data_IF_680163156246
#
_entry.id   IF_680163156246
#
_cell.length_a   1.000
_cell.length_b   1.000
_cell.length_c   1.000
_cell.angle_alpha   90.00
_cell.angle_beta   90.00
_cell.angle_gamma   90.00
#
_symmetry.space_group_name_H-M   'P 1'
#
loop_
_entity.id
_entity.type
_entity.pdbx_description
1 polymer ?
#
# COMPACT_ATOMS: atom_id res chain seq x y z
N UNK A 1 21.94 16.27 1.89
CA UNK A 1 23.57 15.84 1.75
C UNK A 1 24.03 16.94 2.30
N UNK A 2 24.89 16.66 3.19
CA UNK A 2 25.91 17.79 3.55
C UNK A 2 27.36 17.71 2.90
N UNK A 3 27.69 19.06 2.72
CA UNK A 3 28.78 19.09 1.96
C UNK A 3 30.08 18.48 2.85
N UNK A 4 30.97 17.22 2.31
CA UNK A 4 31.55 16.89 2.70
C UNK A 4 32.91 18.10 2.80
N UNK A 5 33.86 17.85 4.48
CA UNK A 5 34.90 18.77 4.46
C UNK A 5 36.06 18.54 3.49
N UNK A 6 36.96 19.46 3.49
CA UNK A 6 38.09 19.50 2.69
C UNK A 6 38.86 18.30 2.93
N UNK A 7 39.30 18.00 4.23
CA UNK A 7 39.92 17.02 4.98
C UNK A 7 39.63 15.36 4.48
N UNK A 8 38.13 15.62 4.25
CA UNK A 8 37.41 13.75 3.47
C UNK A 8 37.66 13.73 2.16
N UNK A 9 37.71 15.05 1.44
CA UNK A 9 37.67 15.06 0.00
C UNK A 9 38.93 14.75 -0.18
N UNK A 10 40.12 14.86 -0.11
CA UNK A 10 41.45 14.92 0.22
C UNK A 10 41.88 13.12 0.53
N UNK A 11 40.82 12.83 1.62
CA UNK A 11 41.35 11.37 1.79
C UNK A 11 40.58 10.66 0.93
N UNK A 12 40.18 10.92 -0.32
CA UNK A 12 39.36 10.10 -1.59
C UNK A 12 40.65 9.48 -2.01
N UNK A 13 40.36 8.03 -2.94
CA UNK A 13 41.21 7.80 -4.09
C UNK A 13 40.72 8.59 -4.97
N UNK A 14 41.95 8.21 -5.67
CA UNK A 14 41.42 8.86 -7.30
C UNK A 14 40.65 8.32 -7.83
N UNK A 15 39.59 9.08 -8.75
CA UNK A 15 38.83 8.83 -9.27
C UNK A 15 38.89 8.20 -10.38
N UNK A 16 37.83 6.84 -10.40
CA UNK A 16 38.43 5.70 -11.61
C UNK A 16 37.18 6.28 -12.53
N UNK A 17 37.29 6.35 -13.62
CA UNK A 17 36.24 6.59 -14.43
C UNK A 17 36.19 6.01 -15.80
N UNK A 18 37.04 4.90 -15.54
CA UNK A 18 37.61 3.77 -16.82
C UNK A 18 36.49 2.47 -16.26
N UNK A 19 36.86 2.53 -15.21
CA UNK A 19 36.14 0.89 -14.67
C UNK A 19 36.09 0.89 -13.35
N UNK A 20 34.88 1.58 -12.90
CA UNK A 20 34.93 2.11 -11.59
C UNK A 20 34.11 0.97 -10.50
N UNK A 21 34.19 0.70 -9.30
CA UNK A 21 33.62 -0.63 -8.72
C UNK A 21 32.06 0.11 -8.42
N UNK A 22 31.46 -1.21 -9.00
CA UNK A 22 30.08 -1.25 -8.66
C UNK A 22 29.49 -2.21 -7.80
N UNK A 23 28.42 -1.70 -7.54
CA UNK A 23 27.72 -2.53 -6.19
C UNK A 23 26.71 -3.60 -6.59
N UNK A 24 26.59 -3.76 -8.34
CA UNK A 24 26.00 -4.77 -9.02
C UNK A 24 24.53 -4.65 -8.93
N UNK A 25 23.75 -5.64 -9.48
CA UNK A 25 22.13 -5.58 -9.76
C UNK A 25 21.16 -5.72 -8.85
N UNK A 26 21.94 -6.06 -7.75
CA UNK A 26 20.75 -6.44 -6.68
C UNK A 26 19.53 -5.45 -6.47
N UNK A 27 19.69 -4.24 -6.25
CA UNK A 27 18.56 -3.44 -6.63
C UNK A 27 17.57 -3.20 -7.66
N UNK A 28 17.56 -3.23 -8.46
CA UNK A 28 17.36 -3.68 -9.74
C UNK A 28 16.60 -5.00 -9.73
N UNK A 29 17.12 -6.18 -9.64
CA UNK A 29 16.39 -7.15 -9.00
C UNK A 29 15.04 -7.12 -8.13
N UNK A 30 15.73 -6.62 -7.00
CA UNK A 30 14.49 -6.52 -5.13
C UNK A 30 13.25 -5.71 -6.26
N UNK A 31 13.73 -4.31 -6.80
CA UNK A 31 13.02 -3.53 -7.48
C UNK A 31 11.75 -4.13 -8.59
N UNK A 32 12.49 -4.62 -9.27
CA UNK A 32 11.05 -5.28 -10.23
C UNK A 32 10.54 -6.24 -9.76
N UNK A 33 10.96 -7.31 -8.84
CA UNK A 33 10.85 -8.43 -8.35
C UNK A 33 9.53 -7.77 -7.38
N UNK A 34 9.49 -7.03 -6.32
CA UNK A 34 8.57 -6.47 -5.59
C UNK A 34 7.79 -5.55 -6.07
N UNK A 35 7.68 -5.16 -7.08
CA UNK A 35 6.58 -4.78 -8.02
C UNK A 35 5.90 -5.25 -8.92
N UNK A 36 6.49 -6.02 -9.49
CA UNK A 36 5.96 -7.20 -10.15
C UNK A 36 4.80 -7.87 -9.29
N UNK A 37 5.24 -8.18 -7.74
CA UNK A 37 4.21 -8.54 -6.83
C UNK A 37 3.02 -7.49 -6.67
N UNK A 38 3.40 -6.09 -6.49
CA UNK A 38 2.29 -5.42 -6.34
C UNK A 38 1.27 -5.19 -7.59
N UNK A 39 1.92 -5.14 -9.10
CA UNK A 39 0.63 -5.23 -9.77
C UNK A 39 -0.09 -6.20 -9.98
N UNK A 40 0.48 -7.54 -9.40
CA UNK A 40 -0.51 -9.32 -9.80
C UNK A 40 -1.13 -8.77 -8.79
N UNK A 41 -1.12 -7.93 -7.11
CA UNK A 41 -2.09 -7.90 -6.02
C UNK A 41 -2.74 -7.24 -6.69
N UNK A 42 -2.58 -5.88 -7.54
CA UNK A 42 -3.33 -4.53 -7.83
C UNK A 42 -4.32 -5.70 -8.92
N UNK A 43 -3.59 -6.27 -10.10
CA UNK A 43 -4.46 -6.67 -11.05
C UNK A 43 -5.55 -7.42 -10.29
N UNK A 44 -5.29 -9.23 -9.57
CA UNK A 44 -6.65 -9.40 -8.76
C UNK A 44 -7.14 -8.41 -7.79
N UNK A 45 -6.71 -7.92 -7.26
CA UNK A 45 -7.96 -6.48 -6.52
C UNK A 45 -9.19 -6.30 -7.59
N UNK A 46 -8.57 -5.50 -8.64
CA UNK A 46 -9.33 -5.06 -9.90
C UNK A 46 -10.59 -6.28 -10.12
N UNK A 47 -9.50 -7.06 -10.53
CA UNK A 47 -10.79 -8.35 -11.01
C UNK A 47 -11.65 -8.58 -10.10
N UNK A 48 -11.57 -8.91 -8.48
CA UNK A 48 -12.64 -8.78 -8.10
C UNK A 48 -13.64 -7.83 -7.92
N UNK A 49 -13.27 -6.54 -7.84
CA UNK A 49 -14.06 -5.73 -7.34
C UNK A 49 -14.79 -4.98 -9.12
N UNK A 50 -14.07 -5.41 -10.13
CA UNK A 50 -15.13 -4.89 -11.30
C UNK A 50 -16.00 -5.93 -12.01
N UNK A 51 -14.99 -7.16 -11.82
CA UNK A 51 -16.12 -8.81 -12.09
C UNK A 51 -16.68 -9.12 -11.57
N UNK A 52 -15.97 -9.62 -10.26
CA UNK A 52 -16.89 -10.62 -9.04
C UNK A 52 -17.55 -9.61 -8.56
N UNK A 53 -17.57 -8.83 -7.99
CA UNK A 53 -18.43 -7.68 -7.02
C UNK A 53 -19.48 -6.93 -7.80
N UNK A 54 -18.39 -6.47 -8.94
CA UNK A 54 -19.08 -5.45 -10.08
C UNK A 54 -19.45 -4.00 -9.65
N UNK A 55 -18.33 -3.69 -8.24
CA UNK A 55 -18.30 -2.43 -7.77
C UNK A 55 -17.04 -1.79 -7.10
N UNK A 56 -17.13 -1.21 -7.98
CA UNK A 56 -15.47 -0.16 -7.59
C UNK A 56 -15.75 1.41 -6.93
N UNK A 57 -15.04 1.49 -6.17
CA UNK A 57 -15.04 3.03 -5.25
C UNK A 57 -13.86 2.95 -5.68
N UNK A 58 -13.87 4.81 -4.73
CA UNK A 58 -12.68 5.65 -4.64
C UNK A 58 -11.12 5.08 -3.71
N UNK A 59 -11.54 4.15 -3.15
CA UNK A 59 -10.17 3.28 -2.72
C UNK A 59 -9.56 2.40 -3.59
N UNK A 60 -9.97 1.74 -4.80
CA UNK A 60 -9.68 1.23 -5.66
C UNK A 60 -8.82 1.84 -6.58
N UNK A 61 -9.59 2.84 -7.06
CA UNK A 61 -8.74 4.23 -8.08
C UNK A 61 -7.50 4.84 -7.05
N UNK A 62 -7.25 5.43 -5.77
CA UNK A 62 -6.54 5.54 -5.21
C UNK A 62 -5.60 4.74 -4.95
N UNK A 63 -6.19 3.19 -5.25
CA UNK A 63 -5.04 2.44 -5.31
C UNK A 63 -4.00 2.34 -6.76
N UNK A 64 -5.21 2.63 -7.73
CA UNK A 64 -4.06 2.40 -8.99
C UNK A 64 -3.34 3.55 -9.19
N UNK A 65 -3.58 4.58 -8.60
CA UNK A 65 -2.97 6.14 -8.72
C UNK A 65 -1.93 5.53 -8.01
N UNK A 66 -1.40 5.05 -6.45
CA UNK A 66 -0.31 4.86 -5.79
C UNK A 66 0.56 3.90 -6.72
N UNK A 67 -0.19 3.32 -7.64
CA UNK A 67 0.89 2.02 -7.85
C UNK A 67 1.67 2.69 -9.17
N UNK A 68 0.59 3.40 -10.09
CA UNK A 68 1.18 4.62 -10.95
C UNK A 68 2.62 4.94 -10.73
N UNK A 69 2.36 5.56 -9.46
CA UNK A 69 4.01 6.24 -8.55
C UNK A 69 4.50 5.31 -8.22
N UNK A 70 4.46 4.00 -7.85
CA UNK A 70 5.56 3.07 -7.35
C UNK A 70 5.96 2.59 -8.62
N UNK A 71 5.30 2.61 -10.16
CA UNK A 71 5.97 2.56 -11.49
C UNK A 71 7.02 3.49 -11.59
N UNK A 72 6.97 4.84 -11.31
CA UNK A 72 7.58 6.14 -11.25
C UNK A 72 8.70 6.01 -10.85
N UNK A 73 8.84 5.89 -9.57
CA UNK A 73 9.88 5.60 -8.52
C UNK A 73 10.71 4.00 -9.41
N UNK A 74 10.23 3.27 -9.22
CA UNK A 74 10.65 2.27 -10.23
C UNK A 74 11.68 2.62 -11.27
N UNK A 75 11.06 3.49 -12.06
CA UNK A 75 11.42 4.15 -13.51
C UNK A 75 13.13 4.95 -12.91
N UNK A 76 12.66 5.50 -11.59
CA UNK A 76 13.68 6.49 -11.13
C UNK A 76 14.81 5.79 -10.69
N UNK A 77 14.72 4.85 -10.30
CA UNK A 77 15.65 4.03 -9.97
C UNK A 77 16.47 3.19 -10.97
N UNK A 78 15.68 2.72 -12.03
CA UNK A 78 16.57 2.48 -12.83
C UNK A 78 17.46 3.28 -13.87
N UNK A 79 16.75 4.41 -14.06
CA UNK A 79 17.38 5.60 -14.21
C UNK A 79 18.88 5.92 -13.38
N UNK A 80 18.49 5.92 -12.38
CA UNK A 80 19.47 6.44 -11.34
C UNK A 80 20.68 5.45 -11.56
N UNK A 81 20.55 4.42 -10.90
CA UNK A 81 21.61 2.88 -11.39
C UNK A 81 21.92 3.08 -12.93
N UNK A 82 21.50 3.11 -13.68
CA UNK A 82 21.98 2.82 -15.19
C UNK A 82 22.87 3.77 -15.89
N UNK A 83 21.99 4.87 -15.62
CA UNK A 83 23.00 6.44 -16.29
C UNK A 83 23.36 7.07 -15.22
N UNK A 84 23.09 7.25 -14.28
CA UNK A 84 23.74 8.56 -13.08
C UNK A 84 24.55 8.00 -11.93
N UNK A 85 25.10 6.98 -12.07
CA UNK A 85 25.71 5.99 -11.44
C UNK A 85 25.50 6.07 -9.42
N UNK A 86 24.66 6.24 -9.11
CA UNK A 86 24.15 4.95 -7.73
C UNK A 86 24.28 4.37 -7.14
N UNK A 87 25.00 3.45 -8.40
CA UNK A 87 25.60 2.09 -7.70
C UNK A 87 27.65 2.47 -7.88
N UNK A 88 27.71 3.21 -8.21
CA UNK A 88 29.16 4.05 -7.43
C UNK A 88 29.60 4.93 -7.02
N UNK A 89 30.49 4.80 -6.43
CA UNK A 89 30.90 5.91 -5.23
C UNK A 89 31.30 7.12 -5.49
N UNK A 90 30.84 8.06 -4.68
CA UNK A 90 30.63 9.30 -4.93
C UNK A 90 31.67 9.83 -5.87
N UNK A 91 33.28 9.20 -5.24
CA UNK A 91 34.32 9.97 -6.04
C UNK A 91 34.19 9.45 -7.61
N UNK A 92 33.98 8.40 -8.04
CA UNK A 92 33.84 8.23 -9.29
C UNK A 92 33.15 8.56 -10.40
N UNK A 93 31.87 9.80 -9.42
CA UNK A 93 31.17 10.13 -10.33
C UNK A 93 31.05 11.57 -10.91
N UNK A 94 30.82 11.28 -12.14
CA UNK A 94 31.07 13.15 -12.99
C UNK A 94 30.34 14.19 -12.63
N UNK A 95 30.93 15.27 -12.97
CA UNK A 95 29.86 16.41 -12.58
C UNK A 95 28.51 16.36 -13.35
N UNK A 96 28.47 15.68 -14.16
CA UNK A 96 27.24 15.30 -14.78
C UNK A 96 26.37 14.86 -14.58
N UNK A 97 26.91 13.43 -14.16
CA UNK A 97 26.23 12.28 -13.34
C UNK A 97 25.82 13.25 -12.02
N UNK A 98 26.56 13.49 -10.95
CA UNK A 98 26.28 14.07 -10.10
C UNK A 98 24.89 15.04 -9.98
N UNK A 99 24.68 15.72 -11.07
CA UNK A 99 23.20 16.87 -11.49
C UNK A 99 22.59 16.25 -12.15
N UNK A 100 22.96 15.12 -12.75
CA UNK A 100 21.61 14.34 -12.87
C UNK A 100 21.00 13.19 -11.95
N UNK A 101 22.11 12.63 -11.24
CA UNK A 101 21.27 11.95 -10.21
C UNK A 101 20.80 12.36 -9.35
N UNK A 102 20.85 14.06 -8.85
CA UNK A 102 20.10 14.74 -7.68
C UNK A 102 19.07 15.30 -8.22
N UNK A 103 18.69 14.98 -9.39
CA UNK A 103 17.46 15.48 -10.11
C UNK A 103 16.42 14.51 -9.89
N UNK A 104 17.04 13.35 -9.98
CA UNK A 104 16.19 11.99 -9.77
C UNK A 104 16.18 11.41 -8.25
N UNK A 105 17.29 11.94 -7.43
CA UNK A 105 16.54 11.89 -6.32
C UNK A 105 15.40 12.66 -5.89
N UNK A 106 15.10 14.30 -6.15
CA UNK A 106 13.99 15.17 -5.78
C UNK A 106 12.91 14.52 -6.53
N UNK A 107 13.33 13.80 -7.57
CA UNK A 107 11.81 13.06 -8.36
C UNK A 107 11.29 12.18 -7.55
N UNK A 108 12.50 11.14 -7.51
CA UNK A 108 11.99 9.88 -7.21
C UNK A 108 11.12 10.39 -5.13
N UNK A 109 11.87 11.29 -4.39
CA UNK A 109 11.47 11.59 -2.97
C UNK A 109 9.79 12.06 -3.14
N UNK A 110 9.69 12.90 -4.48
CA UNK A 110 8.57 13.35 -4.10
C UNK A 110 7.25 12.41 -5.11
N UNK A 111 7.82 11.48 -5.71
CA UNK A 111 6.99 10.13 -5.97
C UNK A 111 6.24 9.47 -5.26
N UNK A 112 7.63 9.15 -4.47
CA UNK A 112 7.45 8.42 -3.12
C UNK A 112 6.50 8.46 -2.36
N UNK A 113 6.34 9.80 -2.08
CA UNK A 113 5.69 10.88 -1.24
C UNK A 113 3.82 10.21 -1.58
N UNK A 114 4.16 10.72 -3.04
CA UNK A 114 2.24 10.17 -3.54
C UNK A 114 2.64 8.29 -3.30
N UNK A 115 3.66 7.91 -3.96
CA UNK A 115 3.13 6.21 -3.77
C UNK A 115 2.94 5.73 -2.32
N UNK A 116 3.48 6.02 -1.51
CA UNK A 116 3.23 5.94 0.35
C UNK A 116 1.56 6.58 0.68
N UNK A 117 1.78 7.80 0.27
CA UNK A 117 0.50 8.44 0.75
C UNK A 117 -0.70 8.05 0.08
N UNK A 118 -0.97 7.99 -0.98
CA UNK A 118 -2.48 7.37 -1.55
C UNK A 118 -2.13 6.10 -1.24
N UNK A 119 -1.62 5.47 -1.45
CA UNK A 119 -1.93 3.55 -0.46
C UNK A 119 -2.57 4.06 0.84
N UNK A 120 -1.89 4.01 1.98
CA UNK A 120 -2.31 4.53 2.80
C UNK A 120 -4.07 5.09 2.87
N UNK A 121 -4.08 6.30 2.07
CA UNK A 121 -5.33 6.93 1.74
C UNK A 121 -6.45 5.65 0.93
N UNK A 122 -6.10 5.03 0.16
CA UNK A 122 -7.02 3.67 0.21
C UNK A 122 -7.17 3.07 1.19
N UNK A 123 -6.34 2.38 1.95
CA UNK A 123 -6.01 1.31 2.70
C UNK A 123 -7.47 1.87 3.97
N UNK A 124 -6.91 3.25 3.86
CA UNK A 124 -7.89 4.59 4.98
C UNK A 124 -9.80 3.95 4.60
N UNK A 125 -9.59 4.50 3.40
CA UNK A 125 -11.08 4.79 2.72
C UNK A 125 -11.49 3.34 2.64
N UNK A 126 -10.76 2.33 2.68
CA UNK A 126 -10.89 0.66 2.50
C UNK A 126 -12.07 0.44 4.00
N UNK A 127 -10.99 1.17 4.99
CA UNK A 127 -11.65 1.03 6.60
C UNK A 127 -12.82 1.95 6.83
N UNK A 128 -13.25 3.23 6.08
CA UNK A 128 -14.34 3.70 6.50
C UNK A 128 -15.65 3.10 5.68
N UNK A 129 -15.35 2.70 4.72
CA UNK A 129 -15.88 1.21 4.47
C UNK A 129 -16.82 0.35 5.43
N UNK A 130 -16.16 -0.03 5.82
CA UNK A 130 -16.26 -1.28 7.07
C UNK A 130 -16.73 -0.50 8.58
N UNK A 131 -16.47 0.20 8.43
CA UNK A 131 -16.43 1.09 9.73
C UNK A 131 -17.85 1.37 9.94
N UNK A 132 -18.42 1.22 11.13
CA UNK A 132 -20.29 1.24 11.64
C UNK A 132 -20.32 2.36 12.09
N UNK A 133 -21.30 3.19 11.73
CA UNK A 133 -21.65 4.98 11.65
C UNK A 133 -21.76 4.92 13.17
N UNK A 134 -20.94 6.07 13.37
CA UNK A 134 -20.77 6.86 14.35
C UNK A 134 -19.97 6.24 15.67
N UNK A 135 -19.24 5.15 14.82
CA UNK A 135 -17.87 4.32 15.70
C UNK A 135 -16.61 5.43 15.87
N UNK A 136 -15.95 5.01 17.25
CA UNK A 136 -14.68 5.71 17.57
C UNK A 136 -13.48 5.52 16.47
N UNK A 137 -13.86 4.01 15.68
CA UNK A 137 -13.22 3.85 15.16
C UNK A 137 -13.25 4.51 13.32
N UNK A 138 -14.26 4.75 13.14
CA UNK A 138 -14.79 5.56 12.01
C UNK A 138 -14.27 7.01 12.31
N UNK A 139 -14.32 7.75 13.55
CA UNK A 139 -13.48 8.88 14.14
C UNK A 139 -12.24 9.17 14.04
N UNK A 140 -11.79 7.74 14.10
CA UNK A 140 -10.03 8.04 14.16
C UNK A 140 -9.64 7.86 12.77
N UNK A 141 -10.44 6.85 11.83
CA UNK A 141 -10.29 6.64 10.63
C UNK A 141 -10.00 8.20 9.89
N UNK A 142 -11.08 8.51 9.85
CA UNK A 142 -10.96 10.35 9.54
C UNK A 142 -9.70 11.06 10.11
N UNK A 143 -9.60 11.28 10.97
CA UNK A 143 -8.39 11.76 11.73
C UNK A 143 -6.99 11.45 11.17
N UNK A 144 -7.11 10.29 10.84
CA UNK A 144 -5.33 9.62 10.60
C UNK A 144 -5.70 9.79 8.66
N UNK A 145 -7.09 9.98 8.46
CA UNK A 145 -7.03 10.20 6.67
C UNK A 145 -6.29 11.60 6.43
N UNK A 146 -6.75 12.37 7.16
CA UNK A 146 -6.66 14.29 7.50
C UNK A 146 -5.52 14.45 7.39
N UNK A 147 -4.58 13.90 8.19
CA UNK A 147 -3.39 13.71 8.89
C UNK A 147 -2.35 13.16 7.52
N UNK A 148 -2.56 11.85 7.45
CA UNK A 148 -1.58 11.58 5.89
C UNK A 148 -1.92 12.68 4.86
N UNK A 149 -2.90 13.08 4.29
CA UNK A 149 -3.15 13.84 3.41
C UNK A 149 -2.42 15.31 3.93
N UNK A 150 -2.46 15.65 4.92
CA UNK A 150 -1.87 16.95 5.49
C UNK A 150 -0.64 16.83 4.93
N UNK A 151 0.26 15.66 5.56
CA UNK A 151 1.69 15.09 5.47
C UNK A 151 1.99 15.30 4.24
N UNK A 152 1.37 14.42 3.05
CA UNK A 152 1.83 14.71 1.45
C UNK A 152 1.67 16.15 1.09
N UNK A 153 1.19 16.86 1.54
CA UNK A 153 1.00 18.83 0.94
C UNK A 153 2.31 18.94 1.80
N UNK A 154 2.69 19.24 2.96
CA UNK A 154 3.43 19.29 3.90
C UNK A 154 4.89 19.12 3.08
N UNK A 155 4.89 18.11 2.92
CA UNK A 155 6.72 17.49 2.99
C UNK A 155 6.73 18.01 1.06
N UNK A 156 5.91 17.51 0.37
CA UNK A 156 5.40 18.42 -1.11
C UNK A 156 6.21 19.84 -1.10
N UNK A 157 5.56 20.88 -0.35
CA UNK A 157 5.84 22.14 -0.39
C UNK A 157 7.23 22.29 -0.05
N UNK A 158 7.73 21.46 1.33
CA UNK A 158 9.09 21.56 2.22
C UNK A 158 10.10 20.90 0.96
N UNK A 159 9.66 19.95 0.52
CA UNK A 159 10.55 19.49 -0.95
C UNK A 159 11.50 20.36 -1.35
N UNK A 160 10.46 20.94 -2.33
CA UNK A 160 10.56 21.83 -3.27
C UNK A 160 11.06 23.47 -2.89
N UNK A 161 10.31 23.68 -1.56
CA UNK A 161 11.25 24.89 -1.03
C UNK A 161 12.47 24.98 -0.61
N UNK A 162 13.13 23.54 -0.09
CA UNK A 162 13.98 23.52 0.35
C UNK A 162 15.22 24.88 0.15
N UNK A 163 15.45 24.43 -1.09
CA UNK A 163 16.55 25.65 -1.76
C UNK A 163 15.74 26.80 -2.26
N UNK A 164 15.96 28.15 -2.20
CA UNK A 164 15.62 29.08 -2.94
C UNK A 164 16.59 29.85 -4.15
N UNK A 165 16.55 29.76 -5.43
CA UNK A 165 15.30 28.91 -6.16
C UNK A 165 16.04 27.51 -6.17
N UNK A 166 14.65 26.72 -6.90
CA UNK A 166 14.72 25.42 -6.09
C UNK A 166 16.10 24.76 -7.19
N UNK A 167 16.53 24.83 -8.11
CA UNK A 167 17.00 24.38 -9.23
C UNK A 167 18.84 24.51 -8.30
N UNK A 168 18.84 25.43 -7.41
CA UNK A 168 20.19 25.07 -6.73
C UNK A 168 20.39 23.88 -6.06
N UNK A 169 19.19 22.70 -5.70
CA UNK A 169 19.35 22.04 -5.19
C UNK A 169 20.29 20.89 -5.96
N UNK A 170 20.04 21.03 -6.72
CA UNK A 170 20.64 19.72 -8.19
C UNK A 170 22.55 20.24 -8.81
N UNK A 171 22.56 21.95 -8.69
CA UNK A 171 23.70 22.39 -9.53
C UNK A 171 24.48 22.57 -8.03
N UNK A 172 25.43 21.57 -8.01
CA UNK A 172 26.53 21.79 -7.06
C UNK A 172 27.65 22.71 -7.20
N UNK A 173 28.06 23.80 -7.98
CA UNK A 173 28.60 24.30 -8.12
C UNK A 173 28.21 26.22 -7.74
N UNK A 174 27.18 26.26 -7.89
CA UNK A 174 26.39 27.82 -7.33
C UNK A 174 27.00 28.44 -6.25
N UNK A 175 27.70 29.39 -6.29
CA UNK A 175 28.38 30.67 -5.22
C UNK A 175 27.30 31.08 -4.54
N UNK A 176 27.09 30.63 -3.18
CA UNK A 176 26.08 31.47 -2.41
C UNK A 176 24.85 30.73 -2.27
N UNK A 177 24.46 29.49 -2.25
CA UNK A 177 23.77 28.15 -2.28
C UNK A 177 22.71 28.74 -0.86
N UNK A 178 21.49 29.17 -1.50
CA UNK A 178 20.04 29.74 -0.34
C UNK A 178 19.62 27.87 -0.04
N UNK A 179 20.27 27.81 0.19
CA UNK A 179 19.12 25.95 0.89
C UNK A 179 19.66 25.87 2.50
N UNK A 180 18.13 25.22 2.72
CA UNK A 180 18.22 24.46 4.25
C UNK A 180 18.98 23.08 3.92
N UNK A 181 19.74 22.83 5.35
CA UNK A 181 19.94 21.63 5.73
C UNK A 181 19.21 20.11 4.84
N UNK A 182 19.25 19.35 4.61
CA UNK A 182 18.58 18.57 3.71
C UNK A 182 18.31 17.49 4.78
N UNK A 183 18.48 17.40 6.20
CA UNK A 183 18.39 16.22 7.18
C UNK A 183 17.51 16.27 7.77
N UNK A 184 17.30 17.52 8.21
CA UNK A 184 15.72 18.02 9.30
C UNK A 184 14.79 17.79 8.29
N UNK A 185 14.31 17.92 7.32
CA UNK A 185 13.11 18.12 6.49
C UNK A 185 12.92 16.53 5.70
N UNK A 186 14.09 15.94 5.71
CA UNK A 186 13.97 14.69 5.55
C UNK A 186 13.79 13.13 6.62
N UNK A 187 14.63 13.83 7.53
CA UNK A 187 14.28 13.18 8.87
C UNK A 187 12.44 13.22 9.35
N UNK A 188 12.23 14.28 9.57
CA UNK A 188 10.65 14.68 9.54
C UNK A 188 9.31 13.98 8.94
N UNK A 189 10.21 13.70 7.48
CA UNK A 189 9.66 12.85 6.32
C UNK A 189 9.46 11.93 6.72
N UNK A 190 10.79 10.69 7.03
CA UNK A 190 10.78 9.47 6.85
C UNK A 190 9.93 9.14 8.64
N UNK A 191 10.13 10.04 9.53
CA UNK A 191 9.98 9.63 11.07
C UNK A 191 8.04 9.73 10.92
N UNK A 192 7.55 10.63 10.15
CA UNK A 192 6.37 10.79 10.11
C UNK A 192 5.95 9.84 9.72
N UNK A 193 6.36 9.96 8.42
CA UNK A 193 6.15 8.12 7.70
C UNK A 193 5.66 6.78 8.51
N UNK A 194 6.65 6.50 9.43
CA UNK A 194 6.56 5.52 9.92
C UNK A 194 5.78 5.32 11.04
N UNK A 195 5.37 6.91 11.02
CA UNK A 195 4.10 7.08 12.62
C UNK A 195 3.22 6.64 11.93
N UNK A 196 2.63 7.51 10.71
CA UNK A 196 1.64 6.99 9.46
C UNK A 196 1.47 5.32 9.49
N UNK A 197 2.64 4.69 9.07
CA UNK A 197 2.20 3.41 9.00
C UNK A 197 1.86 2.61 10.06
N UNK A 198 2.49 2.52 11.02
CA UNK A 198 2.33 2.33 12.41
C UNK A 198 0.94 2.79 13.04
N UNK A 199 0.01 4.20 12.34
CA UNK A 199 -0.98 4.35 12.76
C UNK A 199 -2.01 3.66 12.33
N UNK A 200 -2.05 3.86 10.90
CA UNK A 200 -2.61 2.68 9.61
C UNK A 200 -2.80 1.25 10.14
N UNK A 201 -1.67 0.63 10.56
CA UNK A 201 -1.46 -0.73 11.15
C UNK A 201 -2.30 -1.20 12.20
N UNK A 202 -2.31 -0.53 13.11
CA UNK A 202 -2.76 -0.42 14.39
C UNK A 202 -4.32 -0.54 14.36
N UNK A 203 -4.89 0.70 13.79
CA UNK A 203 -6.04 0.86 13.54
C UNK A 203 -7.06 0.04 13.34
N UNK A 204 -7.14 -1.07 12.86
CA UNK A 204 -7.93 -2.29 12.76
C UNK A 204 -7.97 -3.35 14.00
N UNK A 205 -6.76 -3.29 14.77
CA UNK A 205 -6.48 -4.60 16.02
C UNK A 205 -7.54 -4.21 16.73
N UNK A 206 -7.94 -3.17 17.59
CA UNK A 206 -9.00 -3.21 18.51
C UNK A 206 -10.24 -3.48 18.23
N UNK A 207 -11.19 -3.09 16.71
CA UNK A 207 -12.04 -3.64 16.32
C UNK A 207 -11.94 -4.76 15.89
N UNK A 208 -11.18 -5.50 15.47
CA UNK A 208 -11.06 -7.05 14.57
C UNK A 208 -10.71 -7.94 16.38
N UNK A 209 -10.30 -7.46 17.44
CA UNK A 209 -10.20 -8.62 18.65
C UNK A 209 -11.51 -8.73 19.49
N UNK A 210 -12.18 -7.81 19.17
CA UNK A 210 -13.78 -7.73 19.40
C UNK A 210 -15.07 -8.63 18.84
N UNK A 211 -14.01 -8.85 17.51
CA UNK A 211 -15.44 -9.91 16.48
C UNK A 211 -15.09 -11.23 16.67
N UNK A 212 -15.80 -11.99 17.63
CA UNK A 212 -15.95 -13.31 16.74
C UNK A 212 -15.80 -13.77 15.41
N UNK A 213 -14.53 -14.31 14.64
CA UNK A 213 -14.44 -14.15 13.14
C UNK A 213 -14.50 -16.05 13.32
N UNK A 214 -15.05 -16.41 12.31
CA UNK A 214 -14.29 -17.87 11.73
C UNK A 214 -13.07 -17.97 11.11
N UNK A 215 -12.23 -19.31 11.26
CA UNK A 215 -11.09 -19.82 11.37
C UNK A 215 -9.97 -19.08 10.14
N UNK A 216 -10.81 -19.02 8.71
CA UNK A 216 -10.56 -18.25 7.63
C UNK A 216 -10.00 -17.01 7.82
N UNK A 217 -11.19 -16.00 8.30
CA UNK A 217 -11.37 -15.08 8.42
C UNK A 217 -10.11 -14.80 9.54
N UNK A 218 -10.05 -15.19 10.19
CA UNK A 218 -9.27 -14.88 11.14
C UNK A 218 -7.48 -15.62 10.33
N UNK A 219 -7.75 -16.55 9.99
CA UNK A 219 -6.21 -16.51 9.39
C UNK A 219 -5.95 -14.88 7.94
N UNK A 220 -6.73 -14.72 7.35
CA UNK A 220 -5.94 -13.70 6.24
C UNK A 220 -5.96 -12.49 7.24
N UNK A 221 -6.73 -12.20 8.15
CA UNK A 221 -6.11 -11.34 9.31
C UNK A 221 -4.77 -11.38 10.08
N UNK A 222 -4.32 -12.53 10.38
CA UNK A 222 -2.95 -12.93 10.86
C UNK A 222 -2.07 -12.47 9.29
N UNK A 223 -2.47 -13.16 8.58
CA UNK A 223 -1.47 -12.24 7.01
C UNK A 223 -1.54 -11.03 7.07
N UNK A 224 -2.57 -10.29 6.98
CA UNK A 224 -2.74 -8.71 7.22
C UNK A 224 -1.87 -8.41 7.75
N UNK A 225 -1.75 -8.72 9.56
CA UNK A 225 -0.69 -8.08 10.17
C UNK A 225 0.32 -8.28 9.99
N UNK A 226 1.18 -9.69 9.57
CA UNK A 226 2.07 -10.21 9.57
C UNK A 226 2.77 -9.44 8.34
N UNK A 227 1.75 -8.41 7.37
CA UNK A 227 2.33 -7.51 6.15
C UNK A 227 2.42 -6.51 6.50
N UNK A 228 1.60 -5.81 7.17
CA UNK A 228 1.33 -4.73 8.22
C UNK A 228 3.05 -4.33 8.98
N UNK A 229 3.62 -5.50 9.65
CA UNK A 229 4.37 -5.48 10.46
C UNK A 229 5.62 -5.56 9.65
N UNK A 230 6.19 -6.02 8.52
CA UNK A 230 6.71 -6.01 7.55
C UNK A 230 7.09 -4.58 6.71
N UNK A 231 5.91 -4.03 6.52
CA UNK A 231 5.58 -2.51 6.26
C UNK A 231 6.48 -1.55 7.16
N UNK A 232 6.33 -1.73 8.21
CA UNK A 232 6.54 -0.73 9.53
C UNK A 232 8.02 -1.15 9.51
N UNK A 233 8.75 -2.27 9.21
CA UNK A 233 10.11 -2.90 9.76
C UNK A 233 10.48 -1.80 8.47
N UNK A 234 10.21 -2.01 7.44
CA UNK A 234 10.69 -1.50 5.88
C UNK A 234 10.93 -0.06 6.00
N UNK A 235 9.57 0.79 6.89
CA UNK A 235 9.96 1.73 6.82
C UNK A 235 10.82 2.80 7.75
N UNK A 236 11.00 1.79 8.96
CA UNK A 236 12.27 1.81 10.26
C UNK A 236 13.85 1.75 9.56
N UNK A 237 13.75 0.50 8.83
CA UNK A 237 14.96 0.49 8.18
C UNK A 237 15.66 1.73 6.98
N UNK A 238 14.30 2.12 6.44
CA UNK A 238 14.24 3.35 5.30
C UNK A 238 14.78 4.37 6.15
N UNK A 239 14.06 4.90 7.36
CA UNK A 239 14.53 5.68 7.92
C UNK A 239 16.11 5.92 8.75
N UNK A 240 16.46 4.80 8.84
CA UNK A 240 17.77 4.38 9.60
C UNK A 240 18.92 4.31 8.83
N UNK A 241 18.42 3.87 7.40
CA UNK A 241 19.99 4.20 6.21
C UNK A 241 19.81 5.63 5.95
N UNK A 242 18.51 6.54 5.82
CA UNK A 242 18.49 8.45 5.90
C UNK A 242 18.90 8.65 6.39
N UNK A 243 18.93 8.48 8.11
CA UNK A 243 20.18 8.92 8.76
C UNK A 243 21.37 9.05 8.69
N UNK A 244 21.83 7.86 8.59
CA UNK A 244 23.34 6.99 8.01
C UNK A 244 24.03 7.85 6.84
N UNK A 245 23.05 7.77 5.89
CA UNK A 245 23.46 8.53 4.41
C UNK A 245 23.62 9.72 4.86
N UNK A 246 23.03 10.91 5.20
CA UNK A 246 22.99 12.01 5.67
C UNK A 246 23.96 12.61 7.03
N UNK A 247 23.97 11.92 7.43
CA UNK A 247 25.03 12.06 8.92
C UNK A 247 26.20 11.54 9.16
N UNK A 248 26.43 10.17 8.97
CA UNK A 248 27.42 9.39 9.30
C UNK A 248 28.52 9.02 8.15
N UNK A 249 27.77 8.87 6.51
CA UNK A 249 28.97 8.79 5.53
C UNK A 249 28.41 10.21 4.69
N UNK A 250 30.03 9.96 4.12
CA UNK A 250 30.08 11.04 3.08
C UNK A 250 29.56 10.39 1.81
N UNK A 251 29.68 9.05 1.45
CA UNK A 251 29.38 8.79 0.14
C UNK A 251 28.11 8.28 0.02
N UNK A 252 27.45 9.10 -0.30
CA UNK A 252 25.71 9.33 -0.77
C UNK A 252 25.36 8.70 -1.59
N UNK A 253 26.26 8.42 -2.75
CA UNK A 253 25.64 7.30 -4.05
C UNK A 253 25.51 5.88 -3.90
N UNK A 254 27.25 5.45 -3.22
CA UNK A 254 26.96 4.14 -2.27
C UNK A 254 25.99 3.57 -1.20
N UNK A 255 26.06 4.10 -0.34
CA UNK A 255 25.02 3.83 0.80
C UNK A 255 23.99 4.46 0.33
N UNK A 256 23.23 5.40 -0.18
CA UNK A 256 22.02 5.54 -0.74
C UNK A 256 21.54 4.22 -1.51
N UNK A 257 22.08 3.12 -2.13
CA UNK A 257 21.72 2.55 -2.36
C UNK A 257 20.33 1.46 -1.64
N UNK A 258 20.91 1.38 -0.08
CA UNK A 258 20.20 0.67 0.73
C UNK A 258 19.27 1.36 0.96
N UNK A 259 19.17 2.74 1.32
CA UNK A 259 17.87 4.06 1.22
C UNK A 259 16.99 3.34 0.08
N UNK A 260 17.34 3.28 -1.35
CA UNK A 260 16.37 3.03 -1.97
C UNK A 260 15.59 1.69 -1.83
N UNK A 261 16.88 0.89 -2.06
CA UNK A 261 16.09 -0.73 -1.37
C UNK A 261 15.03 -0.54 -0.78
N UNK A 262 15.11 -0.05 0.53
CA UNK A 262 14.15 -0.22 1.64
C UNK A 262 12.63 0.52 1.18
N UNK A 263 13.05 2.01 0.60
CA UNK A 263 12.24 3.04 -0.02
C UNK A 263 11.34 2.16 -0.91
N UNK A 264 11.64 1.18 -1.83
CA UNK A 264 11.05 0.62 -2.95
C UNK A 264 10.38 -0.34 -2.31
N UNK A 265 10.62 -1.19 -1.34
CA UNK A 265 9.69 -2.43 -0.48
C UNK A 265 8.86 -1.60 0.24
N UNK A 266 8.71 -0.50 0.99
CA UNK A 266 8.07 0.10 1.69
C UNK A 266 6.66 0.22 0.63
N UNK A 267 6.91 0.92 -0.28
CA UNK A 267 6.16 1.79 -1.29
C UNK A 267 5.41 0.59 -1.87
N UNK A 268 5.96 -0.71 -2.28
CA UNK A 268 5.32 -2.40 -2.72
C UNK A 268 4.76 -2.56 -2.26
N UNK A 269 5.20 -2.84 -0.97
CA UNK A 269 4.60 -4.03 0.28
C UNK A 269 3.02 -3.13 1.29
N UNK A 270 2.95 -1.64 1.05
CA UNK A 270 2.26 -1.00 1.23
C UNK A 270 0.57 -1.22 0.43
N UNK A 271 1.45 -0.93 -1.31
CA UNK A 271 0.29 -1.71 -1.85
C UNK A 271 -0.02 -3.44 -1.82
N UNK A 272 0.46 -3.90 -1.61
CA UNK A 272 0.68 -5.25 -1.33
C UNK A 272 -0.78 -5.41 -0.13
N UNK A 273 -0.39 -4.90 0.79
CA UNK A 273 -0.83 -5.14 2.27
C UNK A 273 -2.41 -4.31 2.12
N UNK A 274 -2.48 -3.63 1.28
CA UNK A 274 -3.68 -2.64 1.35
C UNK A 274 -4.74 -3.51 -0.04
N UNK A 275 -3.99 -4.39 -0.76
CA UNK A 275 -4.62 -5.66 -1.61
C UNK A 275 -5.55 -6.49 -1.16
N UNK A 276 -4.51 -7.24 0.21
CA UNK A 276 -4.94 -8.38 1.06
C UNK A 276 -6.58 -8.26 0.97
N UNK A 277 -7.02 -7.45 2.10
CA UNK A 277 -8.70 -7.67 2.31
C UNK A 277 -9.56 -7.83 1.23
N UNK A 278 -9.63 -7.25 0.00
CA UNK A 278 -9.97 -7.62 -1.13
C UNK A 278 -9.82 -9.41 -1.84
N UNK A 279 -9.04 -9.88 -1.78
CA UNK A 279 -8.51 -10.69 -2.31
C UNK A 279 -8.92 -12.06 -1.51
N UNK A 280 -9.55 -11.85 -0.36
CA UNK A 280 -10.64 -13.08 0.61
C UNK A 280 -11.10 -13.45 -0.14
N UNK A 281 -11.64 -12.68 -1.46
CA UNK A 281 -13.07 -13.09 -1.73
C UNK A 281 -12.85 -14.25 -2.87
N UNK A 282 -11.78 -14.50 -3.37
CA UNK A 282 -10.73 -15.30 -4.10
C UNK A 282 -11.06 -16.90 -3.10
N UNK A 283 -10.68 -16.69 -2.63
CA UNK A 283 -10.41 -18.42 -1.43
C UNK A 283 -11.64 -18.70 -1.39
N UNK A 284 -11.42 -20.16 -1.98
CA UNK A 284 -12.46 -20.98 -2.18
C UNK A 284 -13.23 -21.18 -0.68
N UNK A 285 -14.56 -20.67 -0.88
CA UNK A 285 -14.98 -21.26 0.56
C UNK A 285 -14.82 -22.98 0.79
N UNK A 286 -14.53 -22.91 1.50
CA UNK A 286 -13.99 -24.44 2.47
C UNK A 286 -15.17 -24.98 3.18
N UNK A 287 -16.17 -24.05 3.32
CA UNK A 287 -17.11 -23.98 4.07
C UNK A 287 -18.60 -24.92 3.04
N UNK A 288 -18.45 -25.14 2.33
CA UNK A 288 -19.54 -26.01 1.21
C UNK A 288 -19.38 -27.01 0.72
N UNK A 289 -18.64 -27.32 1.11
CA UNK A 289 -17.86 -29.44 0.95
C UNK A 289 -17.55 -30.76 1.61
N UNK A 290 -18.69 -29.99 2.94
CA UNK A 290 -19.11 -31.46 3.57
C UNK A 290 -20.33 -31.46 4.07
N UNK A 291 -21.23 -31.15 3.41
CA UNK A 291 -22.89 -32.11 3.34
C UNK A 291 -23.26 -32.65 2.45
N UNK A 292 -22.88 -33.71 1.37
CA UNK A 292 -23.11 -34.36 1.36
C UNK A 292 -22.79 -35.72 0.86
N UNK A 293 -23.43 -35.93 1.88
CA UNK A 293 -23.68 -37.82 2.85
C UNK A 293 -25.15 -37.69 3.49
N UNK A 294 -26.21 -37.26 2.11
CA UNK A 294 -27.33 -38.05 2.69
C UNK A 294 -27.70 -39.28 1.68
N UNK A 295 -27.28 -39.75 1.91
CA UNK A 295 -27.45 -41.46 1.78
C UNK A 295 -28.57 -42.28 2.11
N UNK A 296 -29.81 -42.09 1.87
CA UNK A 296 -31.03 -42.86 2.75
C UNK A 296 -30.46 -43.89 3.46
N UNK A 297 -31.31 -43.32 4.61
CA UNK A 297 -31.50 -44.26 5.79
C UNK A 297 -32.59 -44.98 5.33
N UNK A 298 -32.52 -46.59 5.02
CA UNK A 298 -33.87 -47.49 4.92
C UNK A 298 -34.30 -47.59 6.26
N UNK A 299 -35.85 -47.51 6.39
CA UNK A 299 -36.65 -47.69 7.11
C UNK A 299 -37.58 -48.36 6.12
N UNK A 300 -38.37 -49.37 7.02
CA UNK A 300 -38.87 -50.97 6.25
C UNK A 300 -40.60 -51.01 6.18
N UNK A 301 -40.77 -51.39 5.04
CA UNK A 301 -42.09 -51.21 4.84
C UNK A 301 -43.29 -51.53 5.96
N UNK A 302 -44.08 -50.72 6.03
CA UNK A 302 -45.44 -50.80 7.44
C UNK A 302 -46.75 -51.92 6.77
N UNK A 303 -47.00 -52.91 7.02
CA UNK A 303 -48.26 -53.62 6.52
C UNK A 303 -49.54 -53.34 7.34
N UNK A 304 -50.33 -52.31 6.79
CA UNK A 304 -51.64 -52.44 8.14
C UNK A 304 -52.58 -52.10 6.56
N UNK A 305 -53.20 -52.55 6.00
CA UNK A 305 -55.11 -52.04 5.37
C UNK A 305 -55.59 -51.19 6.37
N UNK A 306 -56.82 -50.57 5.85
CA UNK A 306 -57.41 -49.85 7.03
C UNK A 306 -58.07 -49.28 5.85
N UNK A 307 -59.48 -49.52 5.18
CA UNK A 307 -60.43 -48.52 4.63
C UNK A 307 -60.99 -47.01 5.63
N UNK A 308 -60.82 -46.04 4.89
CA UNK A 308 -62.05 -45.07 5.30
C UNK A 308 -61.93 -43.84 3.79
N UNK A 309 -62.69 -43.77 2.89
CA UNK A 309 -63.86 -43.72 2.63
C UNK A 309 -64.06 -42.32 2.54
N UNK A 310 -64.52 -42.03 0.84
CA UNK A 310 -64.55 -41.05 0.46
C UNK A 310 -66.05 -40.01 1.18
N UNK A 311 -65.62 -38.66 1.32
CA UNK A 311 -66.75 -37.48 1.48
C UNK A 311 -66.20 -36.55 1.35
N UNK A 312 -66.89 -35.67 0.66
CA UNK A 312 -66.50 -33.99 0.83
C UNK A 312 -65.20 -33.72 -0.55
N UNK A 313 -65.62 -33.88 -1.31
CA UNK A 313 -65.33 -32.66 -3.00
C UNK A 313 -66.85 -32.57 -3.03
N UNK A 314 -67.94 -31.49 -2.91
CA UNK A 314 -69.24 -31.10 -2.96
C UNK A 314 -69.60 -29.70 -1.82
N UNK A 315 -68.59 -29.03 -1.82
CA UNK A 315 -68.89 -27.67 -1.08
C UNK A 315 -68.50 -26.36 -1.42
N UNK A 316 -67.82 -26.59 -3.21
CA UNK A 316 -67.20 -25.15 -3.61
C UNK A 316 -67.44 -25.09 -4.85
N UNK A 317 -68.62 -25.17 -5.52
CA UNK A 317 -69.35 -24.42 -6.15
C UNK A 317 -70.88 -24.13 -6.32
N UNK A 318 -71.20 -22.91 -6.80
CA UNK A 318 -72.63 -22.26 -6.87
C UNK A 318 -73.02 -20.68 -6.21
N UNK A 319 -72.30 -20.25 -5.85
CA UNK A 319 -72.50 -18.35 -5.79
C UNK A 319 -73.39 -17.98 -7.11
N UNK A 320 -75.11 -18.03 -6.72
CA UNK A 320 -75.75 -16.90 -7.90
C UNK A 320 -76.68 -16.60 -7.16
N UNK A 321 -76.32 -14.90 -6.37
CA UNK A 321 -77.49 -13.86 -6.77
C UNK A 321 -78.77 -13.72 -5.99
N UNK A 322 -79.04 -12.69 -5.25
CA UNK A 322 -80.48 -11.51 -5.68
C UNK A 322 -80.33 -10.92 -4.22
N UNK A 323 -81.20 -9.62 -3.71
CA UNK A 323 -80.90 -8.83 -4.19
C UNK A 323 -81.64 -8.23 -2.91
N UNK A 324 -80.76 -7.08 -1.69
CA UNK A 324 -81.96 -6.63 -0.98
C UNK A 324 -81.91 -4.64 -0.84
N UNK A 325 -83.09 -4.30 -1.25
CA UNK A 325 -82.96 -2.87 -1.39
C UNK A 325 -82.91 -1.88 -0.03
N UNK A 326 -82.29 -1.10 0.32
CA UNK A 326 -83.30 0.12 1.18
C UNK A 326 -82.69 1.70 0.56
N UNK A 327 -83.86 2.22 0.35
CA UNK A 327 -83.76 3.58 0.12
C UNK A 327 -83.47 4.82 1.53
N UNK A 328 -82.93 5.08 1.72
CA UNK A 328 -83.73 6.88 2.35
C UNK A 328 -82.33 7.74 2.10
#
# INVERSE_FOLDING_TARGET
>A
MRFPPAEVILSWPAPNYIDPVQRGPALLIIELTSLSVALICLALRLYVRLFMIRRSWWDDWLMVAAVVFCISVTICVILATSLYGWDLHVWDLTPVQQRLGRQVSIAGQTLFLFASGLSKLSILTSYLRIAPLGSWFRKLTWVTMGFVFALIWIFLIVLWTQCSPAWHYWDLFVENRNCIEEWPPLAGQTITTVLTDFAVYILPMPTLFRLRLPMMQRLILIILFSLGTVVVVAGIMRTYWAHFVERETYDVTWDGFELWIWTALEANLAVVCGCVPVLRRLLPSMSDTKDSHVSESAAPPTIGSGKRRQQKLDDLEIDVQTPIAANV
#
